data_IF_082410405315
#
_entry.id   IF_082410405315
#
_cell.length_a   1.000
_cell.length_b   1.000
_cell.length_c   1.000
_cell.angle_alpha   90.00
_cell.angle_beta   90.00
_cell.angle_gamma   90.00
#
_symmetry.space_group_name_H-M   'P 1'
#
loop_
_entity.id
_entity.type
_entity.pdbx_description
1 polymer ?
#
# COMPACT_ATOMS: atom_id res chain seq x y z
N UNK A 1 12.03 16.89 10.81
CA UNK A 1 11.30 16.43 9.75
C UNK A 1 11.77 16.38 8.32
N UNK A 2 12.06 15.11 7.37
CA UNK A 2 12.55 14.99 6.03
C UNK A 2 12.35 15.79 5.22
N UNK A 3 13.02 16.51 4.36
CA UNK A 3 12.51 17.51 3.16
C UNK A 3 12.35 16.61 1.94
N UNK A 4 13.26 16.12 2.42
CA UNK A 4 13.13 14.36 0.94
C UNK A 4 12.19 13.37 1.34
N UNK A 5 11.33 13.45 1.97
CA UNK A 5 10.13 12.25 2.46
C UNK A 5 9.67 12.36 1.28
N UNK A 6 8.83 11.30 0.44
CA UNK A 6 8.26 11.37 -0.34
C UNK A 6 6.52 11.31 -0.02
N UNK A 7 6.31 12.26 -0.43
CA UNK A 7 5.00 12.73 -0.06
C UNK A 7 3.41 12.11 -0.81
N UNK A 8 3.75 11.02 -1.70
CA UNK A 8 2.94 10.65 -2.93
C UNK A 8 3.33 8.88 -2.71
N UNK A 9 2.42 8.21 -2.49
CA UNK A 9 2.89 6.47 -2.79
C UNK A 9 2.95 5.81 -4.28
N UNK A 10 3.24 5.02 -4.70
CA UNK A 10 4.47 4.65 -5.65
C UNK A 10 3.76 3.56 -5.41
N UNK A 11 2.66 2.89 -6.69
CA UNK A 11 2.32 1.83 -7.35
C UNK A 11 3.14 0.73 -8.47
N UNK A 12 4.10 0.59 -8.01
CA UNK A 12 4.84 -0.29 -9.56
C UNK A 12 4.16 -1.56 -9.76
N UNK A 13 3.49 -1.86 -10.96
CA UNK A 13 3.09 -3.08 -11.31
C UNK A 13 3.72 -3.76 -12.61
N UNK A 14 4.40 -5.10 -12.60
CA UNK A 14 5.11 -5.88 -13.37
C UNK A 14 4.12 -7.17 -13.71
N UNK A 15 3.66 -7.40 -14.97
CA UNK A 15 2.52 -8.18 -14.71
C UNK A 15 3.19 -8.86 -16.40
N UNK A 16 3.76 -10.07 -15.65
CA UNK A 16 4.16 -11.28 -16.96
C UNK A 16 2.98 -11.91 -17.47
N UNK A 17 2.90 -12.46 -17.92
CA UNK A 17 2.44 -13.44 -19.53
C UNK A 17 3.27 -14.82 -19.55
N UNK A 18 3.00 -15.63 -19.22
CA UNK A 18 3.22 -16.94 -19.63
C UNK A 18 2.95 -17.91 -20.34
N UNK A 19 3.22 -18.72 -21.79
CA UNK A 19 3.01 -19.03 -22.66
C UNK A 19 3.44 -20.92 -22.63
N UNK A 20 2.69 -21.66 -21.67
CA UNK A 20 3.78 -23.29 -21.36
C UNK A 20 3.14 -24.14 -22.51
N UNK A 21 3.49 -24.88 -23.26
CA UNK A 21 2.91 -25.81 -24.66
C UNK A 21 3.27 -27.24 -23.14
N UNK A 22 2.11 -27.92 -22.90
CA UNK A 22 1.97 -29.19 -22.13
C UNK A 22 1.94 -30.34 -22.79
N UNK A 23 2.18 -31.44 -22.77
CA UNK A 23 2.57 -32.54 -23.28
C UNK A 23 1.40 -33.32 -24.24
N UNK A 24 0.15 -32.80 -23.82
CA UNK A 24 -1.28 -32.82 -24.36
C UNK A 24 -1.44 -32.05 -26.13
N UNK A 25 -0.32 -30.94 -26.05
CA UNK A 25 -0.41 -30.49 -27.64
C UNK A 25 -1.58 -29.16 -26.75
N UNK A 26 -1.62 -28.94 -25.35
CA UNK A 26 -2.50 -27.80 -25.34
C UNK A 26 -2.05 -26.59 -24.58
N UNK A 27 -2.26 -25.32 -25.06
CA UNK A 27 -1.48 -24.31 -24.58
C UNK A 27 -2.16 -23.85 -23.39
N UNK A 28 -0.94 -23.81 -22.13
CA UNK A 28 -1.29 -22.96 -20.56
C UNK A 28 -1.05 -21.49 -20.82
N UNK A 29 -2.16 -20.93 -20.54
CA UNK A 29 -1.66 -19.29 -20.42
C UNK A 29 -1.69 -19.35 -19.18
N UNK A 30 -0.20 -18.99 -18.29
CA UNK A 30 -0.32 -18.27 -17.29
C UNK A 30 -0.11 -16.39 -17.14
N UNK A 31 -0.65 -15.95 -16.28
CA UNK A 31 -0.36 -14.47 -15.79
C UNK A 31 -0.25 -14.29 -14.00
N UNK A 32 1.19 -13.69 -13.80
CA UNK A 32 1.44 -13.41 -12.80
C UNK A 32 1.67 -11.91 -12.54
N UNK A 33 1.14 -10.80 -11.87
CA UNK A 33 1.47 -9.76 -11.16
C UNK A 33 1.88 -9.78 -10.11
N UNK A 34 2.92 -8.78 -10.06
CA UNK A 34 3.57 -8.59 -9.05
C UNK A 34 3.62 -6.82 -8.54
N UNK A 35 3.41 -6.49 -7.27
CA UNK A 35 3.01 -5.10 -7.11
C UNK A 35 4.50 -5.01 -5.95
N UNK A 36 5.19 -3.89 -6.33
CA UNK A 36 6.21 -2.92 -5.83
C UNK A 36 5.76 -1.68 -5.58
N UNK A 37 4.96 -1.30 -4.14
CA UNK A 37 4.41 -0.52 -3.27
C UNK A 37 5.39 0.25 -2.22
N UNK A 38 5.74 1.35 -2.73
CA UNK A 38 6.37 2.69 -1.79
C UNK A 38 5.46 3.33 -1.41
N UNK A 39 5.58 3.23 -0.32
CA UNK A 39 4.03 4.62 0.53
C UNK A 39 5.05 5.11 0.93
N UNK A 40 4.04 6.79 1.21
CA UNK A 40 4.63 8.20 1.54
C UNK A 40 4.80 7.95 3.14
N UNK A 41 5.66 8.79 3.49
CA UNK A 41 6.10 8.80 5.36
C UNK A 41 4.42 9.10 5.88
N UNK A 42 4.33 8.70 7.12
CA UNK A 42 3.67 8.53 8.06
C UNK A 42 4.15 9.57 8.90
N UNK A 43 3.58 11.14 8.68
CA UNK A 43 4.71 12.25 9.36
C UNK A 43 3.54 13.05 10.17
N UNK A 44 3.91 13.52 11.78
CA UNK A 44 3.26 14.51 12.08
C UNK A 44 3.23 15.80 11.55
N UNK A 45 1.51 16.07 11.57
CA UNK A 45 1.14 17.69 10.75
C UNK A 45 1.59 18.76 11.93
N UNK A 46 1.57 18.14 13.12
CA UNK A 46 1.50 19.48 14.15
C UNK A 46 2.76 19.57 14.82
N UNK A 47 3.81 18.82 14.02
CA UNK A 47 5.46 19.15 14.41
C UNK A 47 5.97 20.02 12.97
N UNK A 48 5.41 19.86 12.07
CA UNK A 48 5.86 20.39 10.47
C UNK A 48 5.23 21.95 10.53
N UNK A 49 4.62 22.67 11.14
CA UNK A 49 4.74 24.34 11.14
C UNK A 49 3.93 24.86 10.19
N UNK A 50 3.38 23.30 9.38
CA UNK A 50 2.97 23.98 7.53
C UNK A 50 1.44 24.83 7.49
N UNK A 51 1.94 25.58 6.82
CA UNK A 51 0.50 26.63 6.14
C UNK A 51 -0.38 25.35 5.23
N UNK A 52 -1.62 26.12 5.72
CA UNK A 52 -2.73 24.95 5.19
C UNK A 52 -3.18 24.21 4.24
N UNK A 53 -2.04 24.55 3.35
CA UNK A 53 -2.08 23.32 1.93
C UNK A 53 -1.31 22.40 2.47
N UNK A 54 -0.37 22.42 3.01
CA UNK A 54 0.70 21.40 3.46
C UNK A 54 0.16 20.63 4.17
N UNK A 55 -0.58 21.40 5.20
CA UNK A 55 -1.49 20.75 5.97
C UNK A 55 -2.36 19.57 5.70
N UNK A 56 -2.94 20.04 4.37
CA UNK A 56 -4.00 19.59 4.01
C UNK A 56 -3.81 18.40 2.82
N UNK A 57 -2.47 18.38 2.00
CA UNK A 57 -1.68 17.74 2.07
C UNK A 57 -1.27 16.21 2.60
N UNK A 58 -0.66 16.64 4.28
CA UNK A 58 -0.18 15.74 4.77
C UNK A 58 -1.20 14.74 5.35
N UNK A 59 -2.60 15.53 5.48
CA UNK A 59 -3.46 14.66 6.32
C UNK A 59 -4.38 13.60 4.80
N UNK A 60 -4.22 14.17 3.69
CA UNK A 60 -4.63 12.96 2.53
C UNK A 60 -3.48 12.10 2.28
N UNK A 61 -2.37 12.17 2.89
CA UNK A 61 -1.51 10.86 3.15
C UNK A 61 -2.07 10.47 4.08
N UNK A 62 -1.97 10.69 5.31
CA UNK A 62 -2.00 10.27 6.34
C UNK A 62 -3.22 9.34 6.05
N UNK A 63 -4.57 9.96 5.70
CA UNK A 63 -5.56 9.15 5.37
C UNK A 63 -5.47 8.01 4.64
N UNK A 64 -4.41 7.85 3.67
CA UNK A 64 -4.57 6.96 2.63
C UNK A 64 -3.89 6.01 3.54
N UNK A 65 -3.36 6.28 4.58
CA UNK A 65 -2.39 5.06 5.38
C UNK A 65 -3.26 4.57 6.51
N UNK A 66 -3.79 5.30 6.99
CA UNK A 66 -4.78 4.96 8.07
C UNK A 66 -5.63 4.20 7.53
N UNK A 67 -6.50 4.13 6.21
CA UNK A 67 -6.92 3.30 6.04
C UNK A 67 -7.26 2.19 5.25
N UNK A 68 -5.39 1.76 4.70
CA UNK A 68 -4.87 0.86 4.65
C UNK A 68 -4.54 -0.27 5.76
N UNK A 69 -4.42 0.44 7.01
CA UNK A 69 -3.96 0.28 8.37
C UNK A 69 -5.74 -0.59 8.34
N UNK A 70 -7.12 -0.02 8.31
CA UNK A 70 -8.08 -0.69 8.37
C UNK A 70 -8.50 -1.46 7.95
N UNK A 71 -8.25 -1.78 6.32
CA UNK A 71 -8.14 -2.62 5.46
C UNK A 71 -7.75 -4.19 6.10
N UNK A 72 -6.19 -3.86 6.41
CA UNK A 72 -5.20 -4.96 7.02
C UNK A 72 -6.09 -5.33 8.36
N UNK A 73 -6.92 -4.55 9.39
CA UNK A 73 -6.95 -4.98 10.35
C UNK A 73 -7.92 -5.90 10.30
N UNK A 74 -9.16 -5.98 9.22
CA UNK A 74 -10.57 -5.92 8.95
C UNK A 74 -10.32 -7.27 8.24
N UNK A 75 -8.96 -7.34 7.69
CA UNK A 75 -8.19 -8.70 7.38
C UNK A 75 -8.56 -9.75 8.09
N UNK A 76 -7.10 -9.18 9.10
CA UNK A 76 -6.76 -9.95 10.17
C UNK A 76 -8.00 -10.27 10.62
N UNK A 77 -8.97 -9.80 11.11
CA UNK A 77 -10.10 -10.34 11.91
C UNK A 77 -11.08 -10.74 11.50
N UNK A 78 -11.23 -10.95 9.58
CA UNK A 78 -12.47 -11.55 8.94
C UNK A 78 -13.25 -11.26 8.97
N UNK A 79 -13.65 -9.64 9.59
CA UNK A 79 -14.82 -8.76 9.18
C UNK A 79 -15.31 -8.77 7.84
N UNK A 80 -17.00 -9.44 8.24
CA UNK A 80 -17.67 -9.41 7.17
C UNK A 80 -17.76 -8.30 6.03
N UNK A 81 -16.93 -7.31 6.56
CA UNK A 81 -16.88 -5.90 5.33
C UNK A 81 -15.50 -5.77 5.29
N UNK A 82 -14.43 -5.82 4.50
CA UNK A 82 -13.69 -4.85 4.33
C UNK A 82 -13.43 -3.43 3.47
N UNK A 83 -12.85 -2.65 3.58
CA UNK A 83 -13.13 -1.04 3.42
C UNK A 83 -12.50 -0.54 2.37
N UNK A 84 -11.75 -1.57 1.55
CA UNK A 84 -11.54 -1.09 0.67
C UNK A 84 -11.61 0.02 -0.59
N UNK A 85 -12.89 0.20 -0.53
CA UNK A 85 -13.37 1.33 -1.20
C UNK A 85 -13.01 3.21 -1.25
N UNK A 86 -12.52 3.01 0.25
CA UNK A 86 -12.52 4.31 0.82
C UNK A 86 -11.25 5.52 0.40
N UNK A 87 -10.32 4.86 -0.15
CA UNK A 87 -9.48 5.17 -1.30
C UNK A 87 -8.63 4.79 -1.99
N UNK A 88 -8.18 5.07 -2.99
CA UNK A 88 -7.54 4.86 -4.46
C UNK A 88 -6.53 3.89 -4.13
N UNK A 89 -5.74 3.96 -3.38
CA UNK A 89 -4.68 3.05 -2.36
C UNK A 89 -4.99 1.39 -2.32
N UNK A 90 -6.24 1.68 -1.40
CA UNK A 90 -6.41 0.73 -0.97
C UNK A 90 -7.30 -0.22 -2.16
N UNK A 91 -8.56 0.28 -3.19
CA UNK A 91 -9.24 -0.30 -4.37
C UNK A 91 -7.72 -0.31 -5.45
N UNK A 92 -6.90 0.00 -5.56
CA UNK A 92 -5.55 -0.35 -6.78
C UNK A 92 -5.26 -1.84 -6.16
N UNK A 93 -5.03 -2.11 -4.48
CA UNK A 93 -4.38 -3.07 -3.45
C UNK A 93 -5.19 -4.20 -3.12
N UNK A 94 -6.22 -3.73 -3.75
CA UNK A 94 -7.56 -4.73 -3.51
C UNK A 94 -7.31 -6.00 -3.94
N UNK A 95 -7.21 -6.53 -4.55
CA UNK A 95 -6.29 -8.13 -5.13
C UNK A 95 -5.30 -8.68 -4.66
N UNK A 96 -4.31 -7.68 -3.99
CA UNK A 96 -3.14 -7.88 -3.81
C UNK A 96 -2.70 -8.51 -2.13
N UNK A 97 -4.20 -7.67 -1.46
CA UNK A 97 -4.14 -7.74 0.12
C UNK A 97 -5.11 -8.80 0.49
N UNK A 98 -6.34 -8.94 -0.20
CA UNK A 98 -7.46 -9.55 0.43
C UNK A 98 -7.90 -10.93 -0.99
N UNK A 99 -7.20 -10.74 -2.13
CA UNK A 99 -6.97 -11.96 -3.04
C UNK A 99 -6.34 -13.24 -2.46
N UNK A 100 -5.71 -14.27 -3.37
CA UNK A 100 -5.32 -15.14 -3.54
C UNK A 100 -3.69 -14.95 -4.18
N UNK A 101 -2.91 -14.50 -2.95
CA UNK A 101 -1.60 -13.61 -3.31
C UNK A 101 -1.07 -13.70 -2.15
N UNK A 102 0.89 -13.75 -2.54
CA UNK A 102 1.37 -13.52 -1.38
C UNK A 102 1.83 -12.35 -0.99
N UNK A 103 1.35 -11.42 0.16
CA UNK A 103 1.97 -10.13 0.36
C UNK A 103 2.75 -9.84 1.95
N UNK A 104 3.50 -9.61 1.32
CA UNK A 104 4.42 -8.85 2.59
C UNK A 104 5.08 -7.21 2.88
N UNK A 105 5.31 -7.11 4.02
CA UNK A 105 4.90 -5.95 3.96
C UNK A 105 6.27 -5.19 4.54
N UNK A 106 7.37 -4.05 4.33
CA UNK A 106 8.29 -3.94 5.08
C UNK A 106 8.27 -2.95 5.92
N UNK A 107 8.36 -2.78 7.33
CA UNK A 107 8.42 -1.83 8.55
C UNK A 107 9.39 -1.19 8.98
N UNK A 108 9.93 0.54 8.14
CA UNK A 108 11.19 1.14 7.62
C UNK A 108 10.79 2.03 9.37
N UNK A 109 11.50 1.64 10.09
CA UNK A 109 11.32 2.83 11.65
C UNK A 109 12.38 2.82 11.73
N UNK A 110 11.96 4.67 12.39
CA UNK A 110 13.23 5.23 12.87
C UNK A 110 13.65 4.64 14.57
N UNK A 111 15.25 4.63 14.45
CA UNK A 111 15.65 4.48 16.09
C UNK A 111 15.46 5.40 16.70
N UNK A 112 15.41 6.70 16.75
CA UNK A 112 15.22 8.14 17.10
C UNK A 112 14.48 8.09 18.24
N UNK A 113 14.69 8.57 19.76
CA UNK A 113 13.88 8.70 20.85
C UNK A 113 13.10 9.45 20.60
N UNK A 114 13.08 10.61 19.54
CA UNK A 114 12.13 11.69 18.90
C UNK A 114 10.87 11.05 18.25
N UNK A 115 10.79 9.61 17.47
CA UNK A 115 9.75 8.99 17.44
C UNK A 115 8.85 8.04 17.70
N UNK A 116 9.34 7.77 19.43
CA UNK A 116 8.98 7.43 20.40
C UNK A 116 7.04 7.55 20.35
N UNK A 117 6.36 6.41 20.17
CA UNK A 117 4.65 6.29 20.38
C UNK A 117 4.23 7.01 21.79
#
# INVERSE_FOLDING_TARGET
MNAHSSRSHTVFTVIVHMKENTVDSDELMKTSKLHLVDLAGLENIGWSGALEKRAREAGNINMSLLTLGHVITALVERASHIPYRGLKLTCLLQDALGGRTKTSVIATISPSSINRL
#
